data_IF_185050731741
#
_entry.id   IF_185050731741
#
_cell.length_a   1.000
_cell.length_b   1.000
_cell.length_c   1.000
_cell.angle_alpha   90.00
_cell.angle_beta   90.00
_cell.angle_gamma   90.00
#
_symmetry.space_group_name_H-M   'P 1'
#
loop_
_entity.id
_entity.type
_entity.pdbx_description
1 polymer ?
#
# COMPACT_ATOMS: atom_id res chain seq x y z
N UNK A 1 1.54 2.52 25.03
CA UNK A 1 1.40 4.00 24.76
C UNK A 1 1.21 4.09 23.67
N UNK A 2 -0.07 4.88 23.03
CA UNK A 2 0.11 5.20 21.70
C UNK A 2 0.18 6.73 21.47
N UNK A 3 0.60 6.89 20.52
CA UNK A 3 1.14 8.21 19.94
C UNK A 3 0.21 8.77 18.81
N UNK A 4 -0.70 8.85 18.40
CA UNK A 4 -2.05 9.31 17.85
C UNK A 4 -3.10 8.79 18.17
N UNK A 5 -4.34 9.61 18.41
CA UNK A 5 -5.82 9.62 18.31
C UNK A 5 -6.32 8.91 17.35
N UNK A 6 -5.95 7.71 17.15
CA UNK A 6 -6.64 7.13 15.91
C UNK A 6 -4.98 5.66 16.02
N UNK A 7 -5.25 4.66 15.96
CA UNK A 7 -3.71 3.64 15.69
C UNK A 7 -3.35 3.89 14.15
N UNK A 8 -1.86 3.68 14.08
CA UNK A 8 -1.42 3.87 12.86
C UNK A 8 -2.11 2.69 11.50
N UNK A 9 -3.25 1.74 12.36
CA UNK A 9 -4.21 1.10 11.41
C UNK A 9 -5.67 1.41 10.99
N UNK A 10 -5.20 3.32 11.00
CA UNK A 10 -6.95 4.09 10.85
C UNK A 10 -6.71 4.74 9.85
N UNK A 11 -5.02 4.62 9.51
CA UNK A 11 -5.04 5.34 8.20
C UNK A 11 -4.27 4.27 6.77
N UNK A 12 -5.10 3.33 6.64
CA UNK A 12 -4.90 2.67 5.93
C UNK A 12 -4.36 3.33 4.33
N UNK A 13 -4.85 4.22 3.56
CA UNK A 13 -4.54 5.08 2.63
C UNK A 13 -2.96 5.14 2.64
N UNK A 14 -2.27 6.01 3.83
CA UNK A 14 -0.88 6.18 3.72
C UNK A 14 -0.28 4.86 4.08
N UNK A 15 -0.30 3.99 4.63
CA UNK A 15 -0.03 2.85 5.53
C UNK A 15 0.46 2.47 3.97
N UNK A 16 -0.53 1.44 3.60
CA UNK A 16 -0.51 1.27 2.45
C UNK A 16 -0.14 1.90 0.65
N UNK A 17 -0.14 3.32 0.78
CA UNK A 17 0.75 3.60 -0.33
C UNK A 17 2.23 3.57 0.06
N UNK A 18 2.66 3.56 1.22
CA UNK A 18 3.97 3.74 1.93
C UNK A 18 4.33 1.94 1.62
N UNK A 19 4.03 1.14 1.96
CA UNK A 19 4.25 -0.73 1.44
C UNK A 19 4.15 -0.70 0.16
N UNK A 20 3.32 -0.29 -0.51
CA UNK A 20 3.43 -0.44 -1.96
C UNK A 20 4.35 0.58 -2.70
N UNK A 21 5.10 1.70 -1.89
CA UNK A 21 6.27 2.33 -2.57
C UNK A 21 7.17 1.22 -2.48
N UNK A 22 7.32 0.60 -1.14
CA UNK A 22 8.54 -0.66 -1.44
C UNK A 22 8.57 -1.31 -1.94
N UNK A 23 7.30 -1.90 -2.27
CA UNK A 23 6.70 -3.29 -3.41
C UNK A 23 7.44 -2.59 -4.89
N UNK A 24 6.85 -1.77 -5.10
CA UNK A 24 7.47 -1.04 -6.39
C UNK A 24 9.04 -1.08 -6.49
N UNK A 25 9.46 -0.67 -5.28
CA UNK A 25 11.15 -0.02 -5.43
C UNK A 25 11.92 -1.87 -5.38
N UNK A 26 11.12 -2.79 -4.92
CA UNK A 26 11.78 -3.80 -4.92
C UNK A 26 11.36 -4.76 -6.13
N UNK A 27 10.63 -4.13 -7.23
CA UNK A 27 9.99 -5.11 -8.34
C UNK A 27 9.10 -6.88 -7.92
N UNK A 28 8.67 -6.48 -6.67
CA UNK A 28 8.23 -6.99 -5.96
C UNK A 28 6.59 -7.57 -6.86
N UNK A 29 5.91 -8.66 -7.46
CA UNK A 29 4.75 -8.60 -7.93
C UNK A 29 3.41 -10.16 -7.25
N UNK A 30 2.56 -10.10 -7.76
CA UNK A 30 1.95 -11.38 -7.39
C UNK A 30 1.67 -11.56 -5.90
N UNK A 31 1.01 -9.95 -5.45
CA UNK A 31 1.75 -9.80 -3.81
C UNK A 31 0.24 -10.31 -3.02
N UNK A 32 0.28 -10.99 -1.62
CA UNK A 32 -0.08 -11.01 -0.70
C UNK A 32 -0.01 -10.07 0.31
N UNK A 33 -0.77 -9.67 1.02
CA UNK A 33 -0.98 -8.48 2.33
C UNK A 33 -1.81 -9.27 3.58
N UNK A 34 -1.05 -9.58 4.59
CA UNK A 34 -1.79 -9.80 5.82
C UNK A 34 -1.60 -9.04 6.97
N UNK A 35 -3.24 -8.24 7.70
CA UNK A 35 -2.78 -7.96 8.90
C UNK A 35 -2.12 -8.89 9.82
N UNK A 36 -1.17 -7.72 10.78
CA UNK A 36 -0.67 -8.81 11.97
C UNK A 36 -0.49 -7.95 13.28
N UNK A 37 -0.58 -8.88 14.74
CA UNK A 37 -0.51 -7.88 15.27
C UNK A 37 0.00 -7.08 16.38
N UNK A 38 1.29 -7.24 15.45
CA UNK A 38 2.35 -5.68 15.14
C UNK A 38 2.70 -5.38 14.21
N UNK A 39 2.02 -5.23 13.02
CA UNK A 39 1.88 -4.75 11.47
C UNK A 39 1.36 -5.44 10.33
N UNK A 40 2.23 -5.68 9.45
CA UNK A 40 1.81 -6.47 8.26
C UNK A 40 2.80 -7.67 7.68
N UNK A 41 1.86 -8.71 6.94
CA UNK A 41 3.27 -9.62 6.42
C UNK A 41 2.69 -9.76 4.95
N UNK A 42 4.28 -9.21 4.30
CA UNK A 42 3.51 -9.25 2.36
C UNK A 42 4.58 -10.45 2.25
N UNK A 43 4.13 -11.29 1.09
CA UNK A 43 4.28 -12.10 0.21
C UNK A 43 4.06 -11.84 -0.99
N UNK A 44 5.04 -12.24 -2.14
CA UNK A 44 5.10 -11.57 -3.51
C UNK A 44 6.40 -12.54 -3.89
N UNK A 45 6.66 -12.18 -5.42
CA UNK A 45 7.07 -13.05 -6.31
C UNK A 45 8.12 -11.81 -6.47
N UNK A 46 9.64 -12.18 -6.71
CA UNK A 46 10.86 -11.50 -6.77
C UNK A 46 11.51 -12.01 -8.50
N UNK A 47 11.44 -11.13 -9.69
CA UNK A 47 12.54 -11.67 -10.32
C UNK A 47 13.83 -11.00 -10.73
N UNK A 48 14.76 -12.38 -10.21
CA UNK A 48 16.16 -12.15 -10.67
C UNK A 48 16.67 -11.60 -12.32
N UNK A 49 17.46 -10.96 -12.42
CA UNK A 49 17.88 -11.26 -14.11
C UNK A 49 17.66 -9.49 -15.37
N UNK A 50 17.23 -8.83 -14.66
CA UNK A 50 16.66 -7.65 -15.77
C UNK A 50 17.95 -6.45 -15.77
N UNK A 51 18.82 -6.57 -14.87
CA UNK A 51 19.77 -5.49 -14.95
C UNK A 51 21.21 -6.00 -15.42
N UNK A 52 21.96 -5.74 -16.18
CA UNK A 52 23.07 -5.86 -17.15
C UNK A 52 23.34 -6.99 -17.93
N UNK A 53 22.47 -6.41 -19.31
CA UNK A 53 23.76 -6.72 -20.32
C UNK A 53 24.84 -7.85 -20.75
N UNK A 54 24.24 -9.19 -20.59
CA UNK A 54 24.64 -10.41 -21.28
C UNK A 54 23.34 -11.03 -21.40
N UNK A 55 23.24 -11.77 -22.76
CA UNK A 55 22.29 -12.40 -23.65
C UNK A 55 22.99 -13.72 -22.93
N UNK A 56 22.60 -14.66 -21.89
CA UNK A 56 23.42 -15.79 -21.73
C UNK A 56 21.91 -16.44 -20.63
N UNK A 57 21.07 -17.24 -20.90
CA UNK A 57 20.12 -18.28 -20.44
C UNK A 57 20.03 -18.39 -18.73
N UNK A 58 20.14 -17.20 -17.99
CA UNK A 58 18.77 -16.73 -16.80
C UNK A 58 18.08 -16.39 -17.66
N UNK A 59 16.76 -17.55 -17.80
CA UNK A 59 15.29 -17.69 -17.73
C UNK A 59 15.05 -17.01 -16.22
N UNK A 60 14.74 -15.98 -15.92
CA UNK A 60 14.57 -15.14 -14.54
C UNK A 60 14.39 -16.09 -13.81
N UNK A 61 15.04 -16.17 -12.86
CA UNK A 61 14.76 -16.79 -11.99
C UNK A 61 14.11 -16.12 -10.67
N UNK A 62 12.52 -16.67 -10.46
CA UNK A 62 11.41 -16.38 -9.77
C UNK A 62 11.55 -16.90 -8.63
N UNK A 63 11.80 -15.75 -7.23
CA UNK A 63 11.70 -16.40 -6.10
C UNK A 63 10.28 -15.93 -5.34
N UNK A 64 9.92 -16.54 -4.43
CA UNK A 64 9.23 -16.11 -3.45
C UNK A 64 9.52 -15.53 -2.12
N UNK A 65 9.55 -14.32 -1.55
CA UNK A 65 9.65 -13.45 -0.35
C UNK A 65 8.84 -13.11 0.29
N UNK A 66 8.66 -13.29 1.35
CA UNK A 66 8.30 -13.34 2.36
C UNK A 66 8.41 -11.98 3.49
N UNK A 67 8.06 -11.00 3.90
CA UNK A 67 8.98 -9.80 4.41
C UNK A 67 7.97 -9.25 5.66
N UNK A 68 7.99 -9.11 6.82
CA UNK A 68 7.45 -8.59 7.79
C UNK A 68 7.75 -7.13 8.15
N UNK A 69 6.69 -6.18 7.98
CA UNK A 69 6.69 -5.02 8.24
C UNK A 69 6.12 -4.90 9.24
N UNK A 70 6.62 -4.59 10.58
CA UNK A 70 6.71 -3.97 12.12
C UNK A 70 6.29 -2.50 11.79
N UNK A 71 5.10 -2.32 12.80
CA UNK A 71 4.94 -0.61 13.15
C UNK A 71 5.92 0.10 13.18
N UNK A 72 6.98 0.04 13.46
CA UNK A 72 8.07 0.49 13.47
C UNK A 72 8.28 0.90 12.35
N UNK A 73 8.50 0.14 11.31
CA UNK A 73 9.15 0.04 10.14
C UNK A 73 8.29 0.87 8.84
N UNK A 74 6.82 0.54 9.19
CA UNK A 74 5.36 1.25 8.78
C UNK A 74 6.27 2.99 8.82
N UNK A 75 6.72 3.21 10.36
CA UNK A 75 5.94 4.54 10.52
C UNK A 75 7.68 5.19 9.67
N UNK A 76 8.62 4.57 9.73
CA UNK A 76 9.59 4.89 8.91
C UNK A 76 9.29 5.12 7.91
N UNK A 77 8.65 4.31 6.83
CA UNK A 77 8.51 4.71 5.52
C UNK A 77 7.32 5.49 5.08
N UNK A 78 6.74 5.76 6.10
CA UNK A 78 5.58 6.98 6.19
C UNK A 78 7.10 8.24 6.23
N UNK A 79 7.45 8.14 7.05
CA UNK A 79 8.32 9.41 6.89
C UNK A 79 9.30 10.01 5.72
N UNK A 80 9.75 8.81 5.04
CA UNK A 80 10.54 8.90 3.97
C UNK A 80 9.35 9.25 2.97
N UNK A 81 8.37 8.58 3.09
CA UNK A 81 7.14 9.40 1.99
C UNK A 81 7.12 10.79 2.01
N UNK A 82 6.73 11.01 3.56
CA UNK A 82 6.66 12.51 3.89
C UNK A 82 7.47 13.59 3.36
N UNK A 83 8.99 13.16 3.39
CA UNK A 83 10.25 13.96 3.25
C UNK A 83 10.49 13.52 1.73
N UNK A 84 10.01 12.81 1.25
CA UNK A 84 9.87 12.91 -0.46
C UNK A 84 8.72 13.77 -1.28
N UNK A 85 8.07 14.18 -0.61
CA UNK A 85 6.85 15.36 -0.71
C UNK A 85 7.49 17.00 -0.67
N UNK A 86 7.76 17.21 -2.18
CA UNK A 86 8.12 18.70 -1.76
C UNK A 86 9.57 19.01 -2.22
N UNK A 87 10.75 18.09 -1.80
CA UNK A 87 11.79 18.02 -2.76
C UNK A 87 11.91 18.35 -3.79
N UNK A 88 12.48 19.18 -4.79
CA UNK A 88 12.55 19.35 -6.21
C UNK A 88 13.82 18.45 -6.72
N UNK A 89 13.47 17.15 -6.51
CA UNK A 89 14.23 15.99 -7.45
C UNK A 89 14.40 16.89 -8.55
N UNK A 90 15.58 16.10 -9.57
CA UNK A 90 15.19 16.10 -10.84
C UNK A 90 14.44 15.46 -11.95
N UNK A 91 13.18 16.21 -12.48
CA UNK A 91 11.82 15.83 -13.07
C UNK A 91 12.37 15.47 -14.08
N UNK A 92 11.46 14.35 -14.61
CA UNK A 92 10.33 14.40 -14.70
C UNK A 92 9.56 13.21 -14.41
N UNK A 93 8.44 13.60 -13.57
CA UNK A 93 7.90 12.33 -13.10
C UNK A 93 8.28 11.42 -12.70
N UNK A 94 8.65 11.10 -11.22
CA UNK A 94 8.14 9.81 -10.52
C UNK A 94 6.58 10.01 -10.09
N UNK A 95 5.90 9.10 -11.61
CA UNK A 95 4.83 8.75 -11.73
C UNK A 95 5.05 7.29 -10.45
N UNK A 96 4.20 7.25 -9.39
CA UNK A 96 4.23 6.78 -8.23
C UNK A 96 3.66 5.41 -8.95
N UNK A 97 4.34 4.39 -8.43
CA UNK A 97 4.64 2.95 -9.25
C UNK A 97 3.42 2.34 -8.96
N UNK A 98 2.80 1.47 -9.75
CA UNK A 98 1.57 0.26 -9.48
C UNK A 98 0.95 0.40 -8.47
N UNK A 99 1.67 -0.44 -7.38
CA UNK A 99 1.36 -0.59 -6.22
C UNK A 99 1.52 0.35 -5.09
N UNK A 100 2.39 1.55 -5.29
CA UNK A 100 1.60 2.65 -4.54
C UNK A 100 0.64 3.54 -4.71
N UNK A 101 0.35 3.56 -6.00
CA UNK A 101 -1.05 4.00 -6.81
C UNK A 101 -1.77 3.49 -6.48
N UNK A 102 -2.43 1.99 -6.84
CA UNK A 102 -3.27 0.99 -6.13
C UNK A 102 -3.69 1.00 -4.77
N UNK A 103 -2.24 0.58 -4.12
CA UNK A 103 -2.72 0.16 -2.85
C UNK A 103 -3.14 1.76 -1.66
N UNK A 104 -2.65 2.79 -2.35
CA UNK A 104 -2.89 3.82 -2.01
C UNK A 104 -4.97 4.10 -2.07
N UNK A 105 -5.30 4.13 -2.74
CA UNK A 105 -6.89 3.86 -3.26
C UNK A 105 -7.64 2.57 -2.65
N UNK A 106 -7.11 1.53 -2.66
CA UNK A 106 -7.40 0.33 -1.76
C UNK A 106 -7.45 0.94 -0.42
N UNK A 107 -6.83 1.63 0.47
CA UNK A 107 -6.02 2.43 1.66
C UNK A 107 -7.61 2.97 1.70
N UNK A 108 -7.84 3.91 0.88
CA UNK A 108 -8.86 5.00 1.12
C UNK A 108 -9.98 4.04 1.09
N UNK A 109 -10.45 3.65 0.61
CA UNK A 109 -11.81 2.72 0.57
C UNK A 109 -11.66 1.73 2.17
N UNK A 110 -10.80 0.74 2.22
CA UNK A 110 -10.57 0.41 3.70
C UNK A 110 -11.06 1.51 4.67
N UNK A 111 -10.00 2.99 4.67
CA UNK A 111 -10.56 3.78 5.73
C UNK A 111 -12.34 4.54 5.93
N UNK A 112 -12.57 4.43 4.49
CA UNK A 112 -14.04 4.25 4.95
C UNK A 112 -15.23 3.05 5.25
N UNK A 113 -14.49 1.77 5.12
CA UNK A 113 -15.50 0.74 5.67
C UNK A 113 -15.18 0.30 6.90
N UNK A 114 -13.96 0.83 7.53
CA UNK A 114 -13.44 0.91 8.89
C UNK A 114 -13.84 -1.10 9.74
N UNK A 115 -12.68 -1.51 8.37
CA UNK A 115 -12.48 -2.48 8.80
C UNK A 115 -11.92 -3.40 10.50
N UNK A 116 -12.04 -4.29 10.74
CA UNK A 116 -11.11 -4.62 12.33
C UNK A 116 -10.02 -5.24 11.94
N UNK A 117 -10.26 -6.20 10.59
CA UNK A 117 -8.70 -6.97 10.48
C UNK A 117 -8.69 -6.70 8.93
N UNK A 118 -7.75 -7.08 8.11
CA UNK A 118 -7.68 -6.88 6.46
C UNK A 118 -6.59 -7.66 5.80
N UNK A 119 -7.13 -8.15 4.74
CA UNK A 119 -6.48 -9.24 3.80
C UNK A 119 -6.89 -9.46 2.63
N UNK A 120 -5.98 -9.11 2.00
CA UNK A 120 -5.92 -9.35 0.40
C UNK A 120 -4.54 -9.83 -0.30
N UNK A 121 -4.85 -10.23 -1.98
CA UNK A 121 -3.73 -10.67 -2.80
C UNK A 121 -4.08 -9.65 -4.22
N UNK A 122 -3.30 -9.90 -4.86
CA UNK A 122 -2.98 -9.50 -6.08
C UNK A 122 -2.43 -10.17 -6.96
N UNK A 123 -3.05 -10.31 -8.40
CA UNK A 123 -3.06 -11.22 -9.42
C UNK A 123 -3.31 -10.79 -10.21
N UNK A 124 -2.18 -10.41 -11.77
CA UNK A 124 -2.55 -9.38 -12.83
C UNK A 124 -3.17 -8.37 -12.83
N UNK A 125 -2.53 -7.39 -12.17
CA UNK A 125 -3.16 -6.10 -11.54
C UNK A 125 -4.95 -5.99 -11.57
N UNK A 126 -5.09 -7.30 -10.67
CA UNK A 126 -6.33 -7.45 -9.78
C UNK A 126 -6.77 -7.90 -8.58
N UNK A 127 -7.33 -7.32 -8.05
CA UNK A 127 -6.95 -7.02 -6.15
C UNK A 127 -8.47 -8.19 -5.65
N UNK A 128 -8.42 -8.99 -4.88
CA UNK A 128 -9.22 -9.84 -3.69
C UNK A 128 -9.23 -9.14 -2.61
N UNK A 129 -9.86 -8.60 -2.09
CA UNK A 129 -10.01 -7.95 -0.16
C UNK A 129 -11.21 -8.52 0.45
N UNK A 130 -10.13 -8.85 1.47
CA UNK A 130 -11.02 -9.53 2.55
C UNK A 130 -11.44 -8.55 3.98
N UNK A 131 -12.72 -8.22 4.34
CA UNK A 131 -12.82 -7.30 5.60
C UNK A 131 -13.15 -7.95 6.80
N UNK A 132 -13.00 -8.35 7.56
CA UNK A 132 -13.59 -8.57 8.77
C UNK A 132 -14.25 -7.42 9.14
N UNK A 133 -15.66 -7.28 9.48
CA UNK A 133 -16.27 -6.47 9.72
C UNK A 133 -17.17 -6.35 11.08
N UNK A 134 -17.08 -5.20 11.62
CA UNK A 134 -17.58 -5.41 13.45
C UNK A 134 -18.96 -4.60 13.45
N UNK A 135 -19.40 -5.54 14.20
CA UNK A 135 -21.16 -5.30 14.23
C UNK A 135 -21.89 -5.44 15.44
N UNK A 136 -23.07 -4.99 16.01
CA UNK A 136 -23.54 -4.89 17.10
C UNK A 136 -23.90 -6.58 17.34
N UNK A 137 -24.68 -7.24 15.83
CA UNK A 137 -24.83 -8.69 15.61
C UNK A 137 -24.05 -9.50 15.86
N UNK A 138 -22.24 -8.83 16.00
CA UNK A 138 -20.87 -9.78 15.87
C UNK A 138 -20.31 -9.38 14.84
N UNK A 139 -19.54 -10.16 14.32
CA UNK A 139 -18.45 -10.11 13.28
C UNK A 139 -18.56 -11.08 12.05
N UNK A 140 -18.32 -10.38 11.09
CA UNK A 140 -18.94 -11.00 9.46
C UNK A 140 -17.46 -10.55 8.45
N UNK A 141 -17.40 -11.26 7.71
CA UNK A 141 -16.59 -11.10 6.71
C UNK A 141 -16.96 -10.56 5.51
N UNK A 142 -16.82 -9.50 4.71
CA UNK A 142 -17.16 -9.09 3.62
C UNK A 142 -15.97 -8.94 2.49
N UNK A 143 -16.17 -9.74 1.29
CA UNK A 143 -15.02 -9.63 -0.19
C UNK A 143 -15.63 -8.54 -0.83
N UNK A 144 -14.35 -7.86 -1.76
CA UNK A 144 -14.47 -6.77 -2.59
C UNK A 144 -13.38 -7.49 -3.53
N UNK A 145 -13.61 -7.04 -4.57
CA UNK A 145 -13.35 -7.35 -6.05
C UNK A 145 -12.74 -6.35 -6.57
N UNK A 146 -11.29 -5.81 -6.87
CA UNK A 146 -11.03 -4.66 -7.73
C UNK A 146 -10.44 -4.89 -9.37
N UNK A 147 -11.11 -4.98 -10.18
CA UNK A 147 -10.17 -5.39 -11.76
C UNK A 147 -8.95 -4.29 -12.39
N UNK A 148 -8.20 -4.28 -12.57
CA UNK A 148 -7.40 -3.50 -13.00
C UNK A 148 -7.82 -1.91 -13.43
N UNK A 149 -8.99 -2.22 -14.08
CA UNK A 149 -10.20 -0.98 -14.54
C UNK A 149 -10.57 -0.57 -13.85
N UNK A 150 -10.84 -1.25 -12.26
CA UNK A 150 -11.76 -0.59 -11.48
C UNK A 150 -10.51 0.65 -10.76
N UNK A 151 -9.65 -0.12 -10.41
CA UNK A 151 -8.22 0.42 -9.58
C UNK A 151 -8.22 1.95 -10.33
N UNK A 152 -7.99 1.62 -11.96
CA UNK A 152 -7.52 2.87 -12.68
C UNK A 152 -8.84 3.81 -12.54
N UNK A 153 -10.02 3.32 -12.39
CA UNK A 153 -11.22 4.65 -12.12
C UNK A 153 -11.00 5.43 -10.58
N UNK A 154 -10.67 4.30 -8.88
CA UNK A 154 -10.72 4.98 -8.08
C UNK A 154 -9.39 5.70 -7.98
N UNK A 155 -8.66 5.97 -8.91
CA UNK A 155 -7.26 6.76 -8.83
C UNK A 155 -7.15 7.82 -9.51
N UNK A 156 -8.23 7.62 -10.59
CA UNK A 156 -8.85 9.33 -11.82
C UNK A 156 -9.89 10.25 -10.72
N UNK A 157 -10.65 9.32 -9.91
CA UNK A 157 -11.60 9.90 -8.57
C UNK A 157 -10.86 10.59 -7.79
N UNK A 158 -9.76 9.62 -7.15
CA UNK A 158 -8.65 9.91 -5.94
C UNK A 158 -8.53 11.67 -5.78
N UNK A 159 -8.20 12.49 -6.43
CA UNK A 159 -7.56 13.84 -6.44
C UNK A 159 -9.15 14.78 -5.73
N UNK A 160 -9.91 14.23 -6.27
CA UNK A 160 -11.37 15.12 -5.67
C UNK A 160 -11.71 14.89 -4.76
N UNK A 161 -10.92 14.20 -3.90
CA UNK A 161 -11.55 13.36 -2.58
C UNK A 161 -10.85 13.52 -1.55
N UNK A 162 -9.59 14.48 -1.76
CA UNK A 162 -8.45 15.03 -0.67
C UNK A 162 -8.67 16.21 -0.29
N UNK A 163 -9.16 16.09 1.17
CA UNK A 163 -9.33 16.60 2.40
C UNK A 163 -7.70 17.53 2.48
N UNK A 164 -8.20 19.17 2.59
CA UNK A 164 -7.37 19.77 2.92
C UNK A 164 -6.30 19.93 3.95
N UNK A 165 -5.48 19.68 4.05
CA UNK A 165 -4.61 19.66 5.16
C UNK A 165 -4.89 21.04 6.02
N UNK A 166 -5.34 20.81 7.35
CA UNK A 166 -6.39 22.25 7.80
C UNK A 166 -4.31 23.26 8.08
N UNK A 167 -4.21 24.16 7.98
CA UNK A 167 -3.28 25.15 8.19
C UNK A 167 -2.83 24.97 9.09
N UNK A 168 -1.39 24.42 9.82
CA UNK A 168 -0.57 24.88 10.84
C UNK A 168 -0.32 26.24 11.43
N UNK A 169 -1.18 26.78 12.50
CA UNK A 169 -1.36 27.80 12.91
C UNK A 169 -0.07 28.42 12.94
N UNK A 170 0.16 29.74 12.82
CA UNK A 170 1.44 30.34 13.00
C UNK A 170 1.97 30.41 14.80
N UNK A 171 2.99 30.29 14.59
CA UNK A 171 3.40 30.70 15.86
C UNK A 171 3.74 32.02 15.83
N UNK A 172 2.93 32.39 17.11
CA UNK A 172 3.14 33.88 17.56
C UNK A 172 4.27 33.91 18.40
#
# INVERSE_FOLDING_TARGET
MRIYEGSPRQDFEEVFRSIGAFIDQRGMRDILLVEAPDGFIVQGVVTAGAAAGSWSESLGSQSKETLTFLDDDIARFMEESLARRGQPGPEPHRDAGFYETALRVLGRYMDEQKPRDVFFFEQEHSFVVRLFMGGQAGGHHSLAEFTRDDIAQMVDHGPTLRVPIPAKPAKA
#
